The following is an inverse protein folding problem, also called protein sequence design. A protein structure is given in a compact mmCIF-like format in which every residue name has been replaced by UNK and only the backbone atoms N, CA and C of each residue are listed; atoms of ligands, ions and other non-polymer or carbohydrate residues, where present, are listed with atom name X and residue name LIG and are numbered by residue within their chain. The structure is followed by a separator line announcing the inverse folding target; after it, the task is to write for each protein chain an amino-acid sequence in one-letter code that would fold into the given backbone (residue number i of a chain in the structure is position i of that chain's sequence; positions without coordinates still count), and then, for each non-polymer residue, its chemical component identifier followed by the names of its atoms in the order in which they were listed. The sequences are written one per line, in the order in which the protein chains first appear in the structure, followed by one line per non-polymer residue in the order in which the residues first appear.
data_IF_165592320563
#
_entry.id   IF_165592320563
#
_cell.length_a   1.000
_cell.length_b   1.000
_cell.length_c   1.000
_cell.angle_alpha   90.00
_cell.angle_beta   90.00
_cell.angle_gamma   90.00
#
_symmetry.space_group_name_H-M   'P 1'
#
loop_
_entity.id
_entity.type
_entity.pdbx_description
1 polymer ?
#
# COMPACT_ATOMS: atom_id res chain seq x y z
N UNK A 1 17.40 -11.68 14.53
CA UNK A 1 16.99 -10.42 13.70
C UNK A 1 15.35 -10.68 12.87
N UNK A 2 14.81 -10.24 12.96
CA UNK A 2 13.64 -10.41 12.08
C UNK A 2 13.65 -10.19 10.38
N UNK A 3 13.49 -11.20 9.36
CA UNK A 3 13.95 -10.79 8.39
C UNK A 3 12.43 -10.47 7.33
N UNK A 4 12.00 -9.08 7.82
CA UNK A 4 10.73 -8.78 7.12
C UNK A 4 10.84 -8.99 5.82
N UNK A 5 10.17 -9.53 5.56
CA UNK A 5 10.32 -10.00 3.83
C UNK A 5 9.67 -8.98 3.03
N UNK A 6 10.84 -8.42 1.86
CA UNK A 6 10.47 -7.25 1.09
C UNK A 6 9.44 -7.91 0.12
N UNK A 7 8.05 -7.83 0.26
CA UNK A 7 7.09 -8.29 -0.61
C UNK A 7 7.12 -6.97 -1.84
N UNK A 8 7.79 -7.79 -3.29
CA UNK A 8 7.72 -6.93 -4.21
C UNK A 8 6.56 -5.77 -4.42
N UNK A 9 6.35 -5.08 -4.80
CA UNK A 9 5.24 -4.19 -4.97
C UNK A 9 4.80 -4.72 -6.18
N UNK A 10 5.47 -4.96 -7.36
CA UNK A 10 4.50 -5.54 -8.41
C UNK A 10 3.71 -7.30 -7.93
N UNK A 11 4.14 -7.75 -6.97
CA UNK A 11 3.24 -8.46 -6.32
C UNK A 11 2.00 -8.28 -5.43
N UNK A 12 1.82 -7.05 -5.09
CA UNK A 12 0.94 -6.67 -4.38
C UNK A 12 -0.23 -6.22 -5.77
N UNK A 13 0.70 -5.44 -6.80
CA UNK A 13 -0.20 -5.01 -7.75
C UNK A 13 -1.24 -6.12 -8.51
N UNK A 14 -0.49 -7.26 -8.60
CA UNK A 14 -1.22 -8.65 -8.74
C UNK A 14 -2.26 -8.91 -7.59
N UNK A 15 -2.28 -8.81 -6.48
CA UNK A 15 -2.67 -9.28 -5.47
C UNK A 15 -4.29 -8.44 -5.43
N UNK A 16 -4.34 -7.31 -5.88
CA UNK A 16 -5.22 -6.25 -5.60
C UNK A 16 -5.74 -6.46 -7.25
N UNK A 17 -5.63 -6.59 -8.29
CA UNK A 17 -6.15 -6.86 -9.55
C UNK A 17 -7.15 -8.65 -9.18
N UNK A 18 -6.35 -9.41 -8.56
CA UNK A 18 -6.74 -10.77 -8.34
C UNK A 18 -7.86 -10.43 -7.10
N UNK A 19 -8.44 -9.86 -6.19
CA UNK A 19 -8.67 -9.80 -5.58
C UNK A 19 -10.35 -8.72 -5.82
N UNK A 20 -9.56 -7.75 -7.10
CA UNK A 20 -10.81 -6.97 -7.88
C UNK A 20 -11.50 -8.01 -8.42
N UNK A 21 -11.04 -8.70 -9.20
CA UNK A 21 -11.93 -9.86 -10.08
C UNK A 21 -12.45 -10.90 -9.35
N UNK A 22 -12.13 -11.25 -8.02
CA UNK A 22 -12.73 -12.01 -7.29
C UNK A 22 -13.92 -11.27 -6.48
N UNK A 23 -13.85 -10.13 -5.99
CA UNK A 23 -15.05 -9.51 -5.85
C UNK A 23 -16.15 -9.43 -6.70
N UNK A 24 -15.73 -8.71 -8.22
CA UNK A 24 -16.99 -8.84 -9.23
C UNK A 24 -17.49 -9.98 -9.22
N UNK A 25 -16.36 -11.09 -9.53
CA UNK A 25 -17.49 -12.88 -9.77
C UNK A 25 -18.32 -12.95 -8.52
N UNK A 26 -18.02 -12.44 -7.04
CA UNK A 26 -18.83 -12.91 -5.92
C UNK A 26 -20.08 -12.28 -6.18
N UNK A 27 -20.31 -11.20 -6.38
CA UNK A 27 -21.24 -10.12 -6.83
C UNK A 27 -22.03 -10.65 -7.73
N UNK A 28 -21.17 -10.89 -9.07
CA UNK A 28 -22.30 -11.33 -9.90
C UNK A 28 -22.89 -12.94 -9.88
N UNK A 29 -22.49 -13.79 -8.97
CA UNK A 29 -23.14 -14.53 -8.38
C UNK A 29 -23.99 -14.99 -6.85
N UNK A 30 -23.95 -13.32 -6.52
CA UNK A 30 -24.96 -13.48 -5.37
C UNK A 30 -23.91 -13.81 -3.96
N UNK A 31 -22.94 -14.15 -4.61
CA UNK A 31 -22.30 -14.21 -2.97
C UNK A 31 -21.96 -13.12 -2.04
N UNK A 32 -22.90 -12.37 -1.11
CA UNK A 32 -23.22 -11.30 -0.69
C UNK A 32 -21.94 -11.16 0.50
N UNK A 33 -22.06 -12.46 1.18
CA UNK A 33 -20.89 -12.31 2.53
C UNK A 33 -19.17 -12.56 1.56
N UNK A 34 -18.95 -13.32 0.82
CA UNK A 34 -18.33 -13.11 0.46
C UNK A 34 -17.04 -11.99 -0.46
N UNK A 35 -18.40 -11.41 -1.04
CA UNK A 35 -18.21 -10.18 -1.59
C UNK A 35 -17.54 -9.08 -0.79
N UNK A 36 -18.29 -8.53 0.58
CA UNK A 36 -17.83 -8.19 1.67
C UNK A 36 -16.73 -8.49 2.05
N UNK A 37 -16.46 -9.28 2.23
CA UNK A 37 -14.74 -10.21 2.69
C UNK A 37 -14.12 -9.76 1.59
N UNK A 38 -13.87 -9.70 0.73
CA UNK A 38 -13.25 -9.71 -0.52
C UNK A 38 -13.21 -7.73 -0.90
N UNK A 39 -14.25 -7.19 -0.68
CA UNK A 39 -13.91 -5.73 -0.62
C UNK A 39 -13.14 -5.37 0.93
N UNK A 40 -13.26 -5.74 2.24
CA UNK A 40 -12.65 -5.29 3.04
C UNK A 40 -11.19 -5.81 3.09
N UNK A 41 -10.81 -6.84 2.18
CA UNK A 41 -9.46 -7.56 1.68
C UNK A 41 -8.63 -6.58 1.00
N UNK A 42 -10.02 -6.22 -0.24
CA UNK A 42 -9.46 -4.96 -1.17
C UNK A 42 -9.16 -3.92 -0.77
N UNK A 43 -9.86 -2.97 0.48
CA UNK A 43 -9.44 -1.89 1.03
C UNK A 43 -8.15 -2.17 1.93
N UNK A 44 -7.95 -2.93 2.66
CA UNK A 44 -6.23 -3.28 3.55
C UNK A 44 -5.35 -3.40 2.46
N UNK A 45 -5.64 -4.21 1.00
CA UNK A 45 -4.49 -4.13 0.13
C UNK A 45 -3.63 -3.05 -0.75
N UNK A 46 -4.84 -1.80 -0.43
CA UNK A 46 -4.90 -0.83 -1.06
C UNK A 46 -4.17 0.14 0.20
N UNK A 47 -4.58 0.25 1.00
CA UNK A 47 -4.01 1.06 2.44
C UNK A 47 -2.25 0.31 2.71
N UNK A 48 -1.96 -0.80 2.59
CA UNK A 48 -1.04 -1.18 2.65
C UNK A 48 0.21 -1.18 1.36
N UNK A 49 -0.48 -0.98 0.16
CA UNK A 49 -0.17 -0.69 -1.00
C UNK A 49 0.69 1.00 -0.84
N UNK A 50 0.27 1.66 -0.47
CA UNK A 50 0.28 3.30 -0.21
C UNK A 50 1.19 3.00 0.57
N UNK A 51 1.45 2.62 1.85
CA UNK A 51 2.35 2.66 2.80
C UNK A 51 3.36 1.80 2.42
N UNK A 52 3.96 0.97 0.78
CA UNK A 52 5.12 0.03 0.84
C UNK A 52 5.58 1.34 -0.32
N UNK A 53 5.22 2.14 -0.84
CA UNK A 53 4.98 3.38 -1.95
C UNK A 53 5.88 4.37 -0.93
N UNK A 54 5.00 4.37 -0.09
CA UNK A 54 5.57 6.05 0.77
C UNK A 54 6.86 5.65 1.36
N UNK A 55 7.24 4.72 2.13
CA UNK A 55 8.47 3.56 2.64
C UNK A 55 9.19 4.02 1.51
N UNK A 56 9.31 3.26 0.09
CA UNK A 56 9.71 3.68 -0.58
C UNK A 56 10.64 4.97 -1.26
N UNK A 57 9.24 5.80 -0.89
CA UNK A 57 9.81 7.15 -1.59
C UNK A 57 11.06 7.97 -0.18
N UNK A 58 10.65 7.17 1.48
CA UNK A 58 11.26 7.93 2.16
C UNK A 58 12.98 7.47 1.78
N UNK A 59 12.73 5.91 1.51
CA UNK A 59 14.29 5.51 2.16
C UNK A 59 14.75 5.89 -0.11
N UNK A 60 14.10 6.55 -0.56
CA UNK A 60 15.17 6.98 -1.35
C UNK A 60 15.25 8.41 -1.91
N UNK A 61 14.29 9.42 -1.02
CA UNK A 61 14.85 10.82 -0.75
C UNK A 61 16.24 10.63 -0.38
N UNK A 62 17.11 12.11 -0.99
CA UNK A 62 18.49 12.25 -0.22
C UNK A 62 17.76 13.18 0.67
N UNK A 63 19.01 12.24 1.42
CA UNK A 63 19.26 12.74 3.19
C UNK A 63 19.28 14.78 3.39
N UNK A 64 19.91 15.29 2.09
CA UNK A 64 19.87 16.90 2.07
C UNK A 64 18.38 16.89 1.81
N UNK A 65 17.32 16.97 1.13
CA UNK A 65 15.92 16.90 1.16
C UNK A 65 15.13 17.00 1.86
N UNK A 66 15.55 16.05 3.25
CA UNK A 66 14.83 16.06 4.62
C UNK A 66 15.43 17.02 6.03
N UNK A 67 16.70 17.76 5.15
CA UNK A 67 17.15 18.96 6.06
C UNK A 67 16.64 20.33 5.54
N UNK A 68 15.49 20.78 6.49
CA UNK A 68 15.10 22.38 6.14
C UNK A 68 16.39 22.72 7.30
N UNK A 69 17.64 23.57 7.13
CA UNK A 69 17.95 24.33 8.20
C UNK A 69 16.72 25.19 8.58
N UNK A 70 16.28 25.28 10.06
CA UNK A 70 16.19 26.54 10.40
C UNK A 70 16.36 27.74 10.31
N UNK A 71 16.10 28.45 9.32
CA UNK A 71 16.39 29.89 9.01
C UNK A 71 16.46 30.66 10.72
N UNK A 72 17.17 30.18 11.50
CA UNK A 72 17.46 31.46 12.91
C UNK A 72 16.84 33.09 12.25
N UNK A 73 16.04 33.25 12.69
CA UNK A 73 15.61 35.14 12.54
C UNK A 73 16.71 35.62 12.79
N UNK A 74 17.94 36.44 12.32
CA UNK A 74 18.82 37.52 13.05
C UNK A 74 18.55 37.92 14.12
N UNK A 75 19.04 38.04 15.04
CA UNK A 75 18.80 39.05 16.41
C UNK A 75 19.66 40.17 15.90
#
# INVERSE_FOLDING_TARGET
MSVVPLIPLRRVDDLITRIEELTKDAERRGFGTLAYFLETALTEARIEQRRLLDEKAARNADPRDLWTPETRPDV
#
